data_IF_343795146713
#
_entry.id   IF_343795146713
#
_cell.length_a   1.000
_cell.length_b   1.000
_cell.length_c   1.000
_cell.angle_alpha   90.00
_cell.angle_beta   90.00
_cell.angle_gamma   90.00
#
_symmetry.space_group_name_H-M   'P 1'
#
loop_
_entity.id
_entity.type
_entity.pdbx_description
1 polymer ?
#
# COMPACT_ATOMS: atom_id res chain seq x y z
N UNK A 1 1.32 -6.19 5.70
CA UNK A 1 2.47 -5.08 5.26
C UNK A 1 2.01 -4.04 4.65
N UNK A 2 1.84 -3.12 4.50
CA UNK A 2 1.52 -1.81 3.89
C UNK A 2 2.69 -0.57 3.56
N UNK A 3 2.68 -0.97 2.07
CA UNK A 3 3.75 0.05 1.82
C UNK A 3 3.56 0.85 0.52
N UNK A 4 3.05 1.76 0.44
CA UNK A 4 3.57 2.80 -0.81
C UNK A 4 4.11 2.48 -2.05
N UNK A 5 4.27 2.75 -2.57
CA UNK A 5 4.77 2.74 -4.14
C UNK A 5 4.52 3.50 -4.69
N UNK A 6 5.30 4.20 -6.03
CA UNK A 6 4.93 5.17 -6.86
C UNK A 6 4.94 4.38 -7.97
N UNK A 7 4.04 4.42 -8.61
CA UNK A 7 4.45 3.62 -10.52
C UNK A 7 4.31 4.71 -11.67
N UNK A 8 5.40 4.72 -12.18
CA UNK A 8 5.80 5.49 -13.30
C UNK A 8 4.73 5.90 -13.81
N UNK A 9 4.43 7.59 -14.11
CA UNK A 9 3.36 8.03 -14.43
C UNK A 9 2.80 7.70 -16.19
N UNK A 10 1.86 7.32 -16.05
CA UNK A 10 0.78 7.04 -17.32
C UNK A 10 0.04 8.25 -18.21
N UNK A 11 -0.09 8.86 -18.85
CA UNK A 11 -0.78 9.79 -19.54
C UNK A 11 -1.54 11.23 -18.94
N UNK A 12 -1.93 12.18 -19.41
CA UNK A 12 -2.51 13.10 -18.97
C UNK A 12 -2.95 12.97 -17.73
N UNK A 13 -3.87 12.25 -17.09
CA UNK A 13 -4.12 12.18 -16.05
C UNK A 13 -3.23 11.70 -14.89
N UNK A 14 -3.11 12.74 -13.84
CA UNK A 14 -2.24 12.30 -12.49
C UNK A 14 -2.68 11.74 -12.06
N UNK A 15 -2.97 10.48 -12.23
CA UNK A 15 -2.89 9.12 -11.52
C UNK A 15 -1.41 8.70 -11.53
N UNK A 16 -0.51 7.64 -10.67
CA UNK A 16 -1.18 6.75 -9.32
C UNK A 16 0.23 6.42 -8.75
N UNK A 17 -0.13 7.17 -7.51
CA UNK A 17 0.24 6.12 -6.20
C UNK A 17 -0.35 5.14 -6.29
N UNK A 18 0.25 3.46 -6.17
CA UNK A 18 -0.07 2.53 -5.70
C UNK A 18 -0.15 1.79 -4.22
N UNK A 19 -0.96 2.08 -3.60
CA UNK A 19 -0.91 1.53 -2.37
C UNK A 19 -1.02 0.07 -2.30
N UNK A 20 0.03 -0.86 -1.43
CA UNK A 20 0.69 -2.08 -1.77
C UNK A 20 0.62 -2.74 0.01
N UNK A 21 -0.29 -3.74 -0.50
CA UNK A 21 -0.71 -4.03 1.07
C UNK A 21 -0.33 -5.67 0.84
N UNK A 22 0.54 -6.36 1.30
CA UNK A 22 0.77 -7.82 1.07
C UNK A 22 0.65 -8.61 2.77
N UNK A 23 -0.43 -9.24 2.47
CA UNK A 23 -0.40 -10.28 3.51
C UNK A 23 0.59 -11.54 3.85
N UNK A 24 1.90 -11.44 4.92
CA UNK A 24 2.78 -11.65 5.16
C UNK A 24 2.80 -13.42 4.86
N UNK A 25 1.38 -13.59 5.49
CA UNK A 25 1.10 -14.98 5.41
C UNK A 25 0.58 -15.52 3.94
N UNK A 26 -0.47 -15.13 3.42
CA UNK A 26 -0.69 -15.56 2.18
C UNK A 26 0.28 -15.45 0.61
N UNK A 27 1.01 -14.52 0.90
CA UNK A 27 1.81 -13.62 -0.06
C UNK A 27 1.11 -12.53 -1.10
N UNK A 28 -0.37 -12.88 -0.60
CA UNK A 28 -1.20 -12.01 -1.68
C UNK A 28 -1.22 -10.62 -1.88
N UNK A 29 -0.88 -9.73 -3.43
CA UNK A 29 -0.76 -8.27 -2.50
C UNK A 29 -1.88 -8.12 -3.15
N UNK A 30 -2.53 -6.72 -2.43
CA UNK A 30 -3.45 -5.93 -3.15
C UNK A 30 -3.19 -4.32 -3.77
N UNK A 31 -3.54 -4.01 -4.68
CA UNK A 31 -3.13 -2.89 -5.11
C UNK A 31 -4.47 -2.37 -4.78
N UNK A 32 -3.94 -1.07 -4.73
CA UNK A 32 -5.11 0.42 -4.49
C UNK A 32 -4.42 1.03 -5.14
N UNK A 33 -5.30 2.05 -6.27
CA UNK A 33 -5.18 2.89 -7.00
C UNK A 33 -5.33 4.37 -5.38
N UNK A 34 -4.24 5.38 -5.45
CA UNK A 34 -4.06 6.62 -4.78
C UNK A 34 -3.98 7.65 -6.14
N UNK A 35 -3.64 8.95 -5.68
CA UNK A 35 -3.48 9.93 -5.84
C UNK A 35 -2.65 10.60 -5.40
N UNK A 36 -1.25 11.40 -5.69
CA UNK A 36 -0.28 12.04 -4.94
C UNK A 36 -0.85 12.74 -4.51
N UNK A 37 -1.86 13.86 -4.62
CA UNK A 37 -2.50 14.83 -4.06
C UNK A 37 -3.62 14.07 -2.70
N UNK A 38 -3.71 12.59 -2.47
CA UNK A 38 -4.40 12.37 -2.15
C UNK A 38 -4.14 12.45 -0.44
N UNK A 39 -5.04 13.13 0.39
CA UNK A 39 -4.61 13.45 2.17
C UNK A 39 -4.92 12.44 2.41
N UNK A 40 -3.72 12.32 3.64
CA UNK A 40 -4.23 10.87 4.87
C UNK A 40 -5.49 10.29 4.96
N UNK A 41 -6.68 11.66 5.00
CA UNK A 41 -7.85 10.92 5.42
C UNK A 41 -7.86 9.98 3.77
N UNK A 42 -8.27 10.52 2.96
CA UNK A 42 -8.36 9.81 1.25
C UNK A 42 -7.96 8.24 1.22
N UNK A 43 -6.45 8.72 1.56
CA UNK A 43 -5.64 7.32 1.69
C UNK A 43 -6.13 6.04 2.78
N UNK A 44 -6.41 7.07 3.60
CA UNK A 44 -6.88 5.72 5.14
C UNK A 44 -8.12 5.52 4.86
N UNK A 45 -9.37 6.13 4.24
CA UNK A 45 -10.49 5.61 3.53
C UNK A 45 -10.19 4.45 2.45
N UNK A 46 -9.15 4.93 1.55
CA UNK A 46 -9.44 3.94 0.87
C UNK A 46 -8.81 2.38 1.35
N UNK A 47 -7.92 2.49 2.15
CA UNK A 47 -7.58 1.28 2.62
C UNK A 47 -8.26 0.55 3.51
N UNK A 48 -9.15 1.28 4.57
CA UNK A 48 -9.96 1.12 5.06
C UNK A 48 -10.64 0.09 4.67
N UNK A 49 -11.97 1.06 3.54
CA UNK A 49 -13.00 0.76 2.80
C UNK A 49 -13.00 -0.93 1.93
N UNK A 50 -11.31 -1.47 1.30
CA UNK A 50 -10.92 -2.09 0.78
C UNK A 50 -10.62 -3.25 1.85
N UNK A 51 -9.83 -3.20 3.22
CA UNK A 51 -8.96 -3.83 3.53
C UNK A 51 -9.88 -4.69 4.91
N UNK A 52 -10.76 -3.75 5.33
CA UNK A 52 -11.86 -4.10 6.40
C UNK A 52 -12.47 -5.71 6.19
N UNK A 53 -12.82 -5.47 4.79
CA UNK A 53 -13.36 -7.01 4.48
C UNK A 53 -12.38 -7.92 4.68
N UNK A 54 -11.18 -7.96 4.87
CA UNK A 54 -10.41 -9.05 4.86
C UNK A 54 -9.61 -9.04 6.11
N UNK A 55 -10.91 -8.60 7.17
CA UNK A 55 -10.62 -8.29 8.60
C UNK A 55 -9.83 -9.63 9.32
N UNK A 56 -9.93 -10.42 8.85
CA UNK A 56 -8.69 -11.63 9.80
C UNK A 56 -7.81 -11.32 9.34
N UNK A 57 -6.88 -10.53 8.40
CA UNK A 57 -5.57 -10.27 8.11
C UNK A 57 -5.04 -8.83 8.77
N UNK A 58 -5.70 -8.39 9.79
CA UNK A 58 -5.66 -6.84 10.18
C UNK A 58 -4.95 -6.80 11.57
N UNK A 59 -4.67 -8.24 12.03
CA UNK A 59 -4.77 -8.24 13.59
C UNK A 59 -3.58 -7.52 13.52
N UNK A 60 -2.09 -7.54 12.98
CA UNK A 60 -0.93 -6.92 13.21
C UNK A 60 -0.52 -6.19 11.72
N UNK A 61 -0.09 -4.62 11.90
CA UNK A 61 0.35 -4.48 10.06
C UNK A 61 1.52 -3.88 10.53
N UNK A 62 2.09 -3.72 9.68
CA UNK A 62 3.45 -3.01 9.16
C UNK A 62 3.44 -2.00 8.47
N UNK A 63 3.21 -0.66 9.04
CA UNK A 63 2.98 0.74 8.30
C UNK A 63 4.87 1.11 7.45
N UNK A 64 4.83 1.63 6.62
CA UNK A 64 5.58 2.54 5.93
C UNK A 64 5.80 3.85 7.27
N UNK A 65 6.97 4.90 6.63
CA UNK A 65 6.84 5.57 7.13
C UNK A 65 6.45 7.43 7.13
N UNK A 66 5.40 7.02 5.65
CA UNK A 66 5.39 7.91 5.00
C UNK A 66 4.43 9.18 5.94
N UNK A 67 4.19 10.41 5.75
CA UNK A 67 3.36 11.24 6.55
C UNK A 67 2.26 11.03 6.52
N UNK A 68 1.81 10.23 5.74
CA UNK A 68 0.10 9.43 5.34
C UNK A 68 -0.06 8.59 6.63
N UNK A 69 0.51 7.54 6.74
CA UNK A 69 0.82 6.89 7.99
C UNK A 69 1.04 6.78 8.91
N UNK A 70 1.69 7.84 9.43
CA UNK A 70 1.98 8.48 10.76
C UNK A 70 0.89 9.57 11.25
N UNK A 71 0.35 9.89 10.59
CA UNK A 71 -0.67 11.04 10.83
C UNK A 71 -1.92 10.50 12.24
N UNK A 72 -2.30 11.92 13.05
CA UNK A 72 -3.23 11.25 14.53
C UNK A 72 -3.96 10.20 13.89
N UNK A 73 -4.57 11.02 12.62
CA UNK A 73 -6.13 9.80 12.14
C UNK A 73 -5.39 8.51 11.56
N UNK A 74 -4.40 8.36 11.37
CA UNK A 74 -4.10 6.92 11.30
C UNK A 74 -3.94 6.14 12.27
N UNK A 75 -2.90 6.89 13.35
CA UNK A 75 -2.90 5.92 14.97
C UNK A 75 -4.06 5.62 15.50
N UNK A 76 -4.66 6.83 15.66
CA UNK A 76 -6.21 7.24 16.32
C UNK A 76 -7.08 5.63 15.48
N UNK A 77 -7.31 5.40 14.12
CA UNK A 77 -7.94 4.41 14.03
C UNK A 77 -7.50 3.26 14.11
N UNK A 78 -5.95 2.66 13.72
CA UNK A 78 -5.47 1.41 14.60
C UNK A 78 -5.93 1.13 16.25
N UNK A 79 -5.67 1.91 17.20
CA UNK A 79 -6.59 1.79 18.39
C UNK A 79 -7.87 1.65 18.60
N UNK A 80 -8.73 2.80 17.95
CA UNK A 80 -10.06 2.08 17.53
C UNK A 80 -10.54 0.81 17.23
N UNK A 81 -9.82 -0.01 16.44
CA UNK A 81 -10.02 -1.27 15.62
C UNK A 81 -9.30 -2.08 16.43
N UNK A 82 -8.56 -2.08 17.47
CA UNK A 82 -7.72 -2.92 18.23
C UNK A 82 -6.55 -3.08 17.73
N UNK A 83 -5.98 -3.04 16.53
CA UNK A 83 -4.87 -3.36 15.61
C UNK A 83 -3.67 -3.30 15.91
N UNK A 84 -2.42 -3.78 16.06
CA UNK A 84 -0.99 -3.63 16.76
C UNK A 84 -0.39 -2.97 15.18
N UNK A 85 -0.12 -1.63 15.10
CA UNK A 85 0.41 -0.94 14.37
C UNK A 85 2.19 -0.98 14.85
N UNK A 86 2.47 -1.10 13.73
CA UNK A 86 4.36 -1.12 13.69
C UNK A 86 4.85 -0.36 12.92
N UNK A 87 5.93 0.23 12.29
CA UNK A 87 6.32 1.24 11.58
C UNK A 87 7.47 0.24 10.61
N UNK A 88 7.68 0.25 9.76
CA UNK A 88 9.27 -0.72 9.31
C UNK A 88 10.25 0.55 9.31
N UNK A 89 11.27 -0.12 9.31
CA UNK A 89 12.55 0.50 9.59
C UNK A 89 13.17 0.81 7.61
N UNK A 90 13.66 1.85 7.69
CA UNK A 90 14.64 2.18 6.46
C UNK A 90 15.56 1.21 5.84
N UNK A 91 15.90 0.04 6.71
CA UNK A 91 16.59 -1.64 6.08
C UNK A 91 15.87 -2.29 7.07
N UNK A 92 14.75 -2.84 6.01
CA UNK A 92 14.15 -4.39 6.47
C UNK A 92 14.12 -5.25 5.12
N UNK A 93 15.50 -5.43 4.52
CA UNK A 93 15.42 -6.52 3.10
C UNK A 93 14.88 -7.68 3.10
N UNK A 94 14.52 -8.41 4.08
CA UNK A 94 13.94 -9.40 4.77
C UNK A 94 12.38 -9.28 4.08
N UNK A 95 12.10 -8.54 4.64
CA UNK A 95 10.29 -7.96 4.30
C UNK A 95 9.93 -7.72 3.54
N UNK A 96 10.44 -6.54 2.70
CA UNK A 96 10.56 -5.88 1.47
C UNK A 96 10.59 -6.57 0.37
N UNK A 97 11.47 -7.63 0.02
CA UNK A 97 11.82 -8.27 -1.32
C UNK A 97 11.11 -9.13 -1.61
N UNK A 98 9.42 -9.44 -0.69
CA UNK A 98 8.82 -9.72 -1.58
C UNK A 98 7.78 -8.63 -1.53
N UNK A 99 7.53 -7.91 -0.96
CA UNK A 99 6.41 -6.56 -1.88
C UNK A 99 7.24 -6.26 -2.94
N UNK A 100 8.67 -5.84 -2.88
CA UNK A 100 9.60 -4.88 -4.06
C UNK A 100 9.15 -5.87 -5.00
N UNK A 101 9.11 -7.14 -5.27
CA UNK A 101 9.48 -8.07 -6.35
C UNK A 101 7.67 -8.07 -6.84
N UNK A 102 6.80 -8.10 -5.67
CA UNK A 102 5.41 -7.75 -5.87
C UNK A 102 5.08 -6.40 -7.12
N UNK A 103 6.18 -5.47 -6.50
CA UNK A 103 5.83 -4.11 -7.31
C UNK A 103 6.31 -4.03 -8.97
N UNK A 104 7.52 -4.48 -8.69
CA UNK A 104 8.41 -5.05 -9.49
C UNK A 104 7.50 -5.88 -10.67
N UNK A 105 7.26 -6.40 -10.37
CA UNK A 105 6.09 -7.67 -11.35
C UNK A 105 4.76 -7.04 -12.13
N UNK A 106 4.10 -6.17 -11.19
CA UNK A 106 3.22 -5.23 -11.31
C UNK A 106 3.54 -4.09 -12.21
N UNK A 107 4.68 -3.14 -12.61
CA UNK A 107 5.36 -1.96 -12.96
C UNK A 107 5.63 -2.56 -14.43
N UNK A 108 6.04 -3.92 -14.49
CA UNK A 108 6.80 -4.91 -15.58
C UNK A 108 5.36 -4.92 -16.40
N UNK A 109 4.26 -5.73 -15.46
CA UNK A 109 2.93 -5.51 -16.60
C UNK A 109 2.33 -4.65 -16.92
N UNK A 110 2.27 -3.94 -15.77
CA UNK A 110 1.76 -2.16 -16.53
C UNK A 110 2.53 -1.62 -17.87
N UNK A 111 4.02 -1.62 -17.66
CA UNK A 111 4.78 -0.98 -18.91
C UNK A 111 4.70 -1.88 -20.35
N UNK A 112 3.97 -3.57 -19.81
CA UNK A 112 4.03 -4.20 -21.41
C UNK A 112 2.72 -3.72 -22.16
N UNK A 113 1.48 -3.95 -21.25
CA UNK A 113 0.28 -2.97 -21.54
C UNK A 113 -0.23 -2.36 -22.07
N UNK A 114 0.63 -0.89 -21.60
CA UNK A 114 1.18 -0.03 -22.15
C UNK A 114 1.75 -0.16 -23.53
N UNK A 115 2.53 -0.20 -23.55
CA UNK A 115 3.87 -0.52 -24.79
C UNK A 115 3.65 -1.35 -25.47
N UNK A 116 2.53 -2.23 -25.40
CA UNK A 116 2.00 -3.53 -26.69
C UNK A 116 0.04 -3.86 -26.51
N UNK A 117 -0.29 -2.55 -25.86
CA UNK A 117 -1.51 -3.23 -26.05
C UNK A 117 -2.53 -4.52 -26.73
N UNK A 118 -1.87 -5.37 -25.21
CA UNK A 118 -2.41 -6.85 -25.41
C UNK A 118 -4.12 -6.12 -24.15
#
# INVERSE_FOLDING_TARGET
MIEVTALPQSGDRSYIPCLVIVDRYSKTPIFLPCHKDDTPMDTTLLLWSRVISYTELLKNIISDRDPKFTSTLWTNLHRLFGTKLSYSTEYHPQTDGIAERRIQNLEDSIRRFCAYGV
#
